data_IF_471818936072
#
_entry.id   IF_471818936072
#
_cell.length_a   1.000
_cell.length_b   1.000
_cell.length_c   1.000
_cell.angle_alpha   90.00
_cell.angle_beta   90.00
_cell.angle_gamma   90.00
#
_symmetry.space_group_name_H-M   'P 1'
#
loop_
_entity.id
_entity.type
_entity.pdbx_description
1 polymer ?
#
# COMPACT_ATOMS: atom_id res chain seq x y z
N UNK A 1 104.47 60.70 -27.44
CA UNK A 1 103.18 60.64 -28.51
C UNK A 1 102.81 59.07 -28.81
N UNK A 2 101.89 58.58 -28.26
CA UNK A 2 100.20 59.35 -28.65
C UNK A 2 99.68 59.61 -27.58
N UNK A 3 98.59 59.99 -27.78
CA UNK A 3 98.14 61.24 -27.08
C UNK A 3 96.28 60.41 -25.86
N UNK A 4 96.95 60.96 -24.54
CA UNK A 4 95.97 60.79 -23.66
C UNK A 4 94.47 61.66 -24.37
N UNK A 5 93.30 61.11 -23.65
CA UNK A 5 91.78 62.12 -23.92
C UNK A 5 91.16 61.34 -22.72
N UNK A 6 91.12 62.19 -21.71
CA UNK A 6 90.28 62.04 -20.54
C UNK A 6 89.80 61.35 -20.19
N UNK A 7 89.78 61.50 -18.57
CA UNK A 7 89.15 60.82 -17.28
C UNK A 7 89.43 59.40 -16.64
N UNK A 8 90.87 59.68 -16.32
CA UNK A 8 90.97 59.00 -15.51
C UNK A 8 90.69 59.19 -13.73
N UNK A 9 89.47 58.16 -13.38
CA UNK A 9 89.21 58.16 -11.65
C UNK A 9 90.46 57.58 -11.04
N UNK A 10 91.01 58.39 -10.06
CA UNK A 10 92.02 57.58 -8.74
C UNK A 10 91.20 56.86 -8.27
N UNK A 11 91.51 55.83 -8.32
CA UNK A 11 91.38 54.40 -7.16
C UNK A 11 91.93 53.30 -7.74
N UNK A 12 92.26 52.40 -6.44
CA UNK A 12 93.17 51.28 -6.16
C UNK A 12 91.66 49.91 -6.55
N UNK A 13 92.04 49.19 -7.69
CA UNK A 13 91.18 48.16 -8.40
C UNK A 13 91.23 47.10 -6.58
N UNK A 14 90.46 47.17 -6.51
CA UNK A 14 90.08 46.03 -5.46
C UNK A 14 89.70 44.49 -6.30
N UNK A 15 89.96 43.56 -5.84
CA UNK A 15 89.41 42.53 -6.70
C UNK A 15 88.06 42.12 -6.58
N UNK A 16 87.33 42.18 -7.33
CA UNK A 16 85.94 41.70 -6.91
C UNK A 16 85.36 40.67 -6.03
N UNK A 17 84.61 40.77 -4.98
CA UNK A 17 84.45 39.17 -4.18
C UNK A 17 83.57 38.91 -4.66
N UNK A 18 83.55 37.20 -4.77
CA UNK A 18 82.52 36.30 -5.13
C UNK A 18 81.01 36.58 -4.96
N UNK A 19 80.04 36.27 -5.78
CA UNK A 19 78.32 36.49 -5.79
C UNK A 19 78.68 35.76 -4.10
N UNK A 20 77.61 36.49 -3.79
CA UNK A 20 77.09 35.58 -2.49
C UNK A 20 75.85 34.29 -2.85
N UNK A 21 76.50 33.09 -2.06
CA UNK A 21 75.12 32.07 -2.52
C UNK A 21 73.89 32.18 -1.96
N UNK A 22 72.95 31.51 -3.07
CA UNK A 22 71.83 31.89 -2.95
C UNK A 22 71.05 31.96 -1.61
N UNK A 23 70.40 32.78 -1.31
CA UNK A 23 69.95 32.06 0.06
C UNK A 23 68.91 31.06 0.05
N UNK A 24 69.26 30.32 1.53
CA UNK A 24 68.49 29.17 1.61
C UNK A 24 66.72 29.23 1.43
N UNK A 25 66.29 28.39 0.79
CA UNK A 25 64.70 28.18 0.29
C UNK A 25 64.27 28.69 2.15
N UNK A 26 63.87 29.82 2.03
CA UNK A 26 62.88 30.05 3.31
C UNK A 26 61.56 28.62 3.69
N UNK A 27 61.84 28.72 4.64
CA UNK A 27 60.94 27.17 5.03
C UNK A 27 59.31 27.49 4.89
N UNK A 28 59.14 29.24 4.86
CA UNK A 28 57.65 29.14 4.93
C UNK A 28 57.21 29.11 3.43
N UNK A 29 58.08 28.69 2.20
CA UNK A 29 57.56 28.80 1.12
C UNK A 29 57.52 27.18 0.97
N UNK A 30 58.64 26.33 1.66
CA UNK A 30 57.79 24.65 1.47
C UNK A 30 56.93 24.01 2.19
N UNK A 31 56.46 24.87 3.16
CA UNK A 31 55.87 24.67 4.86
C UNK A 31 54.40 25.23 3.70
N UNK A 32 53.87 26.44 2.98
CA UNK A 32 52.72 27.01 2.11
C UNK A 32 52.48 26.05 1.47
N UNK A 33 53.49 25.17 0.56
CA UNK A 33 53.22 24.17 -0.49
C UNK A 33 52.82 23.00 -0.47
N UNK A 34 53.48 22.83 1.14
CA UNK A 34 53.13 21.37 1.37
C UNK A 34 51.72 21.76 1.89
N UNK A 35 51.66 22.19 2.71
CA UNK A 35 49.63 22.57 3.41
C UNK A 35 49.04 22.50 2.52
N UNK A 36 49.14 23.28 1.14
CA UNK A 36 48.29 23.49 -0.20
C UNK A 36 47.92 22.07 -1.14
N UNK A 37 48.95 21.72 -1.21
CA UNK A 37 49.06 19.80 -1.46
C UNK A 37 48.29 18.81 -0.72
N UNK A 38 48.27 19.32 0.82
CA UNK A 38 47.71 18.48 1.61
C UNK A 38 46.28 18.92 1.88
N UNK A 39 45.95 20.12 1.68
CA UNK A 39 44.40 21.01 1.23
C UNK A 39 43.57 19.88 0.12
N UNK A 40 44.71 20.14 -0.54
CA UNK A 40 43.89 19.80 -2.19
C UNK A 40 43.68 18.11 -2.09
N UNK A 41 44.32 16.98 -1.37
CA UNK A 41 44.60 16.03 -2.04
C UNK A 41 43.49 15.40 -0.71
N UNK A 42 43.52 16.39 0.64
CA UNK A 42 42.08 16.17 1.27
C UNK A 42 41.22 15.98 0.63
N UNK A 43 40.80 17.46 0.14
CA UNK A 43 39.82 17.76 -0.60
C UNK A 43 39.08 16.83 -1.51
N UNK A 44 40.31 16.12 -2.50
CA UNK A 44 39.93 15.27 -3.33
C UNK A 44 39.78 13.99 -2.96
N UNK A 45 40.10 13.40 -1.41
CA UNK A 45 39.76 11.94 -1.20
C UNK A 45 38.24 12.16 -0.15
N UNK A 46 38.09 13.09 0.00
CA UNK A 46 36.84 13.77 0.83
C UNK A 46 35.78 14.14 -0.33
N UNK A 47 35.73 14.24 -1.80
CA UNK A 47 35.07 14.29 -3.02
C UNK A 47 34.59 12.69 -3.31
N UNK A 48 35.80 11.90 -3.28
CA UNK A 48 35.79 10.94 -3.71
C UNK A 48 34.75 9.97 -2.74
N UNK A 49 34.90 10.53 -1.62
CA UNK A 49 33.54 9.32 -0.78
C UNK A 49 32.69 9.95 -0.60
N UNK A 50 32.38 10.84 -1.25
CA UNK A 50 31.09 11.58 -1.33
C UNK A 50 30.42 11.46 -2.75
N UNK A 51 31.19 10.66 -3.69
CA UNK A 51 30.88 10.22 -5.02
C UNK A 51 29.96 8.98 -4.70
N UNK A 52 31.21 8.28 -3.85
CA UNK A 52 30.92 6.75 -3.88
C UNK A 52 29.23 6.65 -2.68
N UNK A 53 29.70 7.42 -1.88
CA UNK A 53 28.52 7.60 -0.67
C UNK A 53 26.63 7.46 -1.57
N UNK A 54 27.05 9.07 -2.54
CA UNK A 54 25.71 9.05 -3.21
C UNK A 54 25.62 8.17 -4.29
N UNK A 55 26.31 6.94 -4.71
CA UNK A 55 26.22 5.99 -5.72
C UNK A 55 25.53 4.99 -5.47
N UNK A 56 26.12 4.89 -4.05
CA UNK A 56 25.45 3.63 -2.91
C UNK A 56 24.19 4.10 -2.55
N UNK A 57 24.08 5.39 -2.55
CA UNK A 57 22.70 5.79 -1.74
C UNK A 57 21.15 5.80 -2.98
N UNK A 58 22.12 6.13 -4.01
CA UNK A 58 20.87 5.80 -5.65
C UNK A 58 20.74 4.79 -5.73
N UNK A 59 21.64 3.65 -5.65
CA UNK A 59 21.34 2.29 -5.77
C UNK A 59 20.47 1.91 -4.14
N UNK A 60 20.59 2.12 -3.56
CA UNK A 60 19.62 2.06 -2.26
C UNK A 60 18.46 2.71 -2.35
N UNK A 61 18.23 3.56 -3.15
CA UNK A 61 16.34 4.41 -3.33
C UNK A 61 16.22 3.52 -4.84
N UNK A 62 16.83 3.13 -5.52
CA UNK A 62 16.23 2.24 -6.16
C UNK A 62 15.77 1.30 -5.66
N UNK A 63 16.80 0.24 -4.93
CA UNK A 63 15.91 -0.81 -4.11
C UNK A 63 15.19 -0.80 -3.71
N UNK A 64 14.74 0.61 -2.75
CA UNK A 64 13.69 0.40 -1.66
C UNK A 64 12.82 1.24 -2.83
N UNK A 65 12.65 1.66 -3.71
CA UNK A 65 11.42 2.25 -4.56
C UNK A 65 10.50 0.53 -5.36
N UNK A 66 11.86 -0.14 -5.25
CA UNK A 66 11.38 -1.72 -5.90
C UNK A 66 10.49 -2.37 -4.98
N UNK A 67 11.27 -2.32 -3.59
CA UNK A 67 10.51 -2.97 -2.33
C UNK A 67 9.44 -2.54 -2.23
N UNK A 68 9.06 -1.04 -2.39
CA UNK A 68 7.50 -0.61 -2.26
C UNK A 68 6.75 -1.07 -3.33
N UNK A 69 6.74 -1.29 -4.63
CA UNK A 69 6.36 -1.42 -6.16
C UNK A 69 6.07 -2.76 -5.81
N UNK A 70 7.42 -3.40 -5.14
CA UNK A 70 6.61 -5.10 -4.99
C UNK A 70 6.01 -5.18 -4.15
N UNK A 71 5.54 -4.73 -3.19
CA UNK A 71 4.93 -4.66 -2.15
C UNK A 71 3.28 -4.31 -2.24
N UNK A 72 3.61 -3.32 -2.85
CA UNK A 72 2.18 -2.23 -3.62
C UNK A 72 1.39 -2.58 -4.98
N UNK A 73 2.19 -2.90 -5.81
CA UNK A 73 1.94 -3.03 -6.79
C UNK A 73 2.08 -4.47 -7.48
N UNK A 74 0.66 -5.02 -7.79
CA UNK A 74 0.24 -6.51 -7.96
C UNK A 74 1.05 -6.84 -8.86
N UNK A 75 1.32 -6.37 -10.00
CA UNK A 75 1.60 -6.81 -11.77
C UNK A 75 2.47 -7.31 -11.83
N UNK A 76 3.89 -7.34 -10.96
CA UNK A 76 4.90 -7.85 -11.03
C UNK A 76 5.37 -9.09 -10.19
N UNK A 77 4.46 -9.69 -9.56
CA UNK A 77 4.67 -10.76 -8.75
C UNK A 77 5.27 -12.32 -9.27
N UNK A 78 6.17 -12.44 -9.80
CA UNK A 78 7.40 -13.22 -10.17
C UNK A 78 8.30 -13.66 -8.96
N UNK A 79 8.59 -14.98 -8.67
CA UNK A 79 9.29 -15.41 -7.47
C UNK A 79 10.60 -14.86 -7.12
N UNK A 80 10.87 -14.40 -8.22
CA UNK A 80 12.85 -13.61 -8.30
C UNK A 80 12.18 -12.51 -7.17
N UNK A 81 10.84 -12.12 -6.93
CA UNK A 81 11.22 -10.99 -5.66
C UNK A 81 11.56 -11.31 -4.06
N UNK A 82 11.20 -12.21 -3.87
CA UNK A 82 11.34 -13.02 -1.98
C UNK A 82 12.87 -13.38 -2.51
N UNK A 83 13.67 -13.82 -3.66
CA UNK A 83 14.80 -13.85 -3.46
C UNK A 83 15.74 -12.84 -3.82
N UNK A 84 15.29 -11.52 -4.67
CA UNK A 84 15.24 -10.59 -4.72
C UNK A 84 15.89 -9.52 -3.23
N UNK A 85 14.54 -9.96 -2.59
CA UNK A 85 14.31 -9.43 -1.39
C UNK A 85 15.54 -9.63 -0.28
N UNK A 86 15.71 -11.61 -0.42
CA UNK A 86 16.54 -11.53 1.10
C UNK A 86 18.28 -10.98 0.23
N UNK A 87 18.20 -11.03 -1.12
CA UNK A 87 19.97 -10.79 -1.43
C UNK A 87 19.94 -8.94 -0.55
N UNK A 88 18.80 -8.51 -1.01
CA UNK A 88 18.75 -7.26 -0.82
C UNK A 88 19.21 -6.65 0.82
N UNK A 89 18.13 -7.63 1.71
CA UNK A 89 18.40 -7.67 3.35
C UNK A 89 19.50 -7.96 3.98
N UNK A 90 20.13 -9.09 2.85
CA UNK A 90 21.58 -9.36 3.18
C UNK A 90 22.52 -8.07 3.05
N UNK A 91 22.57 -7.18 1.80
CA UNK A 91 23.64 -6.62 0.90
C UNK A 91 23.15 -5.16 2.13
N UNK A 92 21.60 -5.21 2.68
CA UNK A 92 21.92 -3.87 3.42
C UNK A 92 22.42 -4.15 4.87
N UNK A 93 22.41 -5.01 5.46
CA UNK A 93 23.03 -5.76 6.84
C UNK A 93 24.35 -5.64 6.48
N UNK A 94 25.44 -5.98 5.07
CA UNK A 94 26.50 -5.80 5.07
C UNK A 94 27.27 -4.10 4.99
N UNK A 95 25.92 -3.51 3.91
CA UNK A 95 26.36 -2.14 3.84
C UNK A 95 26.25 -1.05 4.95
N UNK A 96 25.28 -1.58 6.03
CA UNK A 96 25.00 -0.60 7.02
C UNK A 96 26.83 -0.29 8.11
N UNK A 97 27.27 -0.93 8.16
CA UNK A 97 28.79 -0.62 8.70
C UNK A 97 30.01 0.03 8.18
N UNK A 98 29.36 -0.56 7.09
CA UNK A 98 30.77 0.38 5.93
C UNK A 98 30.55 1.55 5.74
N UNK A 99 28.55 2.07 5.52
CA UNK A 99 28.43 3.34 5.27
C UNK A 99 28.66 4.16 6.56
N UNK A 100 28.38 3.40 7.78
CA UNK A 100 28.16 4.06 9.06
C UNK A 100 30.15 4.44 9.70
N UNK A 101 31.00 3.73 9.25
CA UNK A 101 32.18 4.43 9.28
C UNK A 101 32.76 5.12 8.10
N UNK A 102 32.13 4.63 6.86
CA UNK A 102 32.41 6.42 6.13
C UNK A 102 31.83 7.71 6.39
N UNK A 103 30.38 7.55 6.65
CA UNK A 103 29.93 8.96 7.65
C UNK A 103 30.91 9.29 8.82
N UNK A 104 30.99 8.20 9.46
CA UNK A 104 31.91 8.66 10.73
C UNK A 104 33.22 9.87 10.43
N UNK A 105 33.82 8.85 9.21
CA UNK A 105 34.83 9.56 8.68
C UNK A 105 34.32 11.05 7.62
N UNK A 106 33.40 10.95 7.64
CA UNK A 106 33.30 12.33 6.81
C UNK A 106 32.85 13.52 7.98
N UNK A 107 31.85 12.96 8.60
CA UNK A 107 31.67 14.46 10.04
C UNK A 107 33.10 14.60 10.80
N UNK A 108 33.95 13.54 11.13
CA UNK A 108 35.31 13.88 11.45
C UNK A 108 36.21 14.77 10.15
N UNK A 109 35.80 14.88 9.59
CA UNK A 109 36.53 15.65 8.25
C UNK A 109 35.86 17.16 8.45
N UNK A 110 34.43 17.04 7.92
CA UNK A 110 33.32 17.93 7.72
C UNK A 110 33.25 18.77 8.99
N UNK A 111 33.93 18.53 10.13
CA UNK A 111 33.59 18.81 11.81
C UNK A 111 34.57 19.96 11.52
N UNK A 112 35.75 19.14 11.01
CA UNK A 112 37.29 19.92 11.27
C UNK A 112 37.44 21.15 10.09
N UNK A 113 36.82 20.64 9.28
CA UNK A 113 36.57 21.89 7.99
C UNK A 113 35.72 22.81 8.50
N UNK A 114 34.50 22.83 9.17
CA UNK A 114 33.68 23.96 9.93
C UNK A 114 33.48 24.52 10.67
N UNK A 115 34.93 23.93 11.38
CA UNK A 115 35.51 25.11 12.86
C UNK A 115 36.49 25.45 12.37
N UNK A 116 37.15 25.07 11.18
CA UNK A 116 38.42 26.08 10.65
C UNK A 116 37.72 27.25 9.90
N UNK A 117 36.75 26.93 9.07
CA UNK A 117 36.09 28.09 8.33
C UNK A 117 35.24 29.28 9.43
N UNK A 118 34.49 28.79 10.54
CA UNK A 118 34.14 29.72 11.25
C UNK A 118 34.97 30.55 12.21
N UNK A 119 36.10 30.47 11.83
CA UNK A 119 37.35 31.15 12.82
C UNK A 119 37.54 30.52 14.36
N UNK A 120 36.80 29.31 14.50
CA UNK A 120 36.79 28.81 15.98
C UNK A 120 37.71 28.12 15.96
N UNK A 121 38.51 27.69 15.35
CA UNK A 121 39.96 26.87 15.36
C UNK A 121 40.86 27.62 16.21
N UNK A 122 41.83 26.83 17.03
CA UNK A 122 42.29 27.72 18.19
C UNK A 122 43.45 28.26 17.87
N UNK A 123 43.17 29.55 18.57
CA UNK A 123 44.57 30.33 19.54
C UNK A 123 44.40 29.58 20.96
N UNK A 124 45.65 28.74 21.11
CA UNK A 124 45.79 28.02 22.24
C UNK A 124 45.64 28.72 23.29
N UNK A 125 45.08 29.67 23.46
CA UNK A 125 44.66 30.76 24.65
C UNK A 125 43.45 30.69 25.13
N UNK A 126 42.82 29.58 26.20
CA UNK A 126 41.61 30.56 27.07
C UNK A 126 40.58 30.93 26.15
N UNK A 127 39.99 29.97 25.47
CA UNK A 127 38.76 30.44 25.24
C UNK A 127 37.51 29.97 26.07
N UNK A 128 36.66 30.99 25.99
CA UNK A 128 35.39 31.34 27.08
C UNK A 128 34.63 30.04 26.71
N UNK A 129 33.91 29.54 28.01
CA UNK A 129 33.48 28.86 28.03
C UNK A 129 32.03 28.63 27.30
N UNK A 130 31.72 29.79 26.79
CA UNK A 130 30.20 30.06 25.82
C UNK A 130 30.77 29.53 24.38
N UNK A 131 32.09 29.72 23.72
CA UNK A 131 32.20 29.03 22.93
C UNK A 131 32.67 27.78 22.86
N UNK A 132 33.16 26.89 23.80
CA UNK A 132 32.80 25.77 24.19
C UNK A 132 31.55 24.96 23.96
N UNK A 133 30.35 25.42 24.71
CA UNK A 133 29.43 25.08 24.76
C UNK A 133 28.77 24.77 23.16
N UNK A 134 28.74 26.15 22.23
CA UNK A 134 28.53 26.39 21.17
C UNK A 134 29.11 25.51 20.14
N UNK A 135 30.04 25.20 19.78
CA UNK A 135 30.87 24.08 18.79
C UNK A 135 30.45 22.92 19.37
N UNK A 136 30.54 22.37 20.99
CA UNK A 136 29.83 21.12 21.13
C UNK A 136 28.09 20.77 20.88
N UNK A 137 27.24 22.14 20.81
CA UNK A 137 26.20 21.87 19.87
C UNK A 137 26.05 21.82 18.63
N UNK A 138 26.63 22.59 17.64
CA UNK A 138 26.77 22.59 16.46
C UNK A 138 27.21 20.81 15.74
N UNK A 139 28.34 20.66 16.40
CA UNK A 139 28.93 19.57 16.47
C UNK A 139 28.13 18.34 16.34
N UNK A 140 27.30 18.25 17.35
CA UNK A 140 25.71 17.59 17.52
C UNK A 140 24.72 17.24 16.72
N UNK A 141 24.22 18.95 16.39
CA UNK A 141 23.00 19.08 15.37
C UNK A 141 23.62 18.54 14.05
N UNK A 142 25.12 18.95 13.85
CA UNK A 142 25.78 17.56 12.42
C UNK A 142 25.61 16.25 12.45
N UNK A 143 25.64 16.03 13.41
CA UNK A 143 25.99 14.42 13.98
C UNK A 143 24.47 13.89 13.60
N UNK A 144 23.71 14.50 14.32
CA UNK A 144 22.13 14.29 14.14
C UNK A 144 21.38 14.54 12.89
N UNK A 145 21.24 15.16 12.12
CA UNK A 145 21.31 15.05 11.05
C UNK A 145 22.09 14.61 9.88
N UNK A 146 23.20 13.96 10.16
CA UNK A 146 24.00 13.19 9.36
C UNK A 146 23.43 11.30 9.82
N UNK A 147 23.23 11.55 10.98
CA UNK A 147 22.19 10.16 11.18
C UNK A 147 20.98 9.75 10.86
N UNK A 148 20.25 11.01 10.78
CA UNK A 148 18.35 11.20 10.07
C UNK A 148 19.15 11.32 8.59
N UNK A 149 19.72 11.26 7.97
CA UNK A 149 20.42 11.08 6.77
C UNK A 149 20.46 9.71 6.68
N UNK A 150 21.14 9.38 7.64
CA UNK A 150 21.94 7.90 7.34
C UNK A 150 20.63 6.72 7.79
N UNK A 151 19.10 7.05 8.69
CA UNK A 151 18.72 6.36 9.17
C UNK A 151 17.13 6.61 8.01
N UNK A 152 17.38 7.36 7.70
CA UNK A 152 15.90 7.83 6.38
C UNK A 152 15.64 6.63 5.71
N UNK A 153 16.74 5.68 5.05
CA UNK A 153 16.37 5.20 4.09
C UNK A 153 15.77 3.76 5.00
N UNK A 154 16.84 3.45 5.94
CA UNK A 154 15.79 2.47 6.76
C UNK A 154 14.29 2.58 7.26
N UNK A 155 14.02 3.73 7.47
CA UNK A 155 13.15 3.64 7.69
C UNK A 155 12.09 4.07 6.94
N UNK A 156 11.52 4.21 5.41
CA UNK A 156 11.15 3.94 4.35
C UNK A 156 11.13 3.13 3.93
N UNK A 157 12.40 1.61 3.88
CA UNK A 157 12.12 0.67 3.93
C UNK A 157 11.51 -0.06 4.68
N UNK A 158 11.28 0.04 5.47
CA UNK A 158 10.32 -0.63 6.99
C UNK A 158 9.34 -0.03 6.92
N UNK A 159 8.47 1.42 6.87
CA UNK A 159 7.89 2.09 6.99
C UNK A 159 6.93 2.16 5.59
N UNK A 160 7.99 2.49 4.17
CA UNK A 160 7.19 3.05 3.09
C UNK A 160 6.40 1.82 2.67
N UNK A 161 6.52 0.56 2.53
CA UNK A 161 5.06 -0.47 1.52
C UNK A 161 3.83 -0.03 2.41
N UNK A 162 3.87 0.06 3.90
CA UNK A 162 2.53 0.58 4.38
C UNK A 162 2.28 1.59 4.18
N UNK A 163 3.22 2.80 4.35
CA UNK A 163 2.38 4.10 3.80
C UNK A 163 2.19 4.63 2.32
N UNK A 164 2.86 3.99 1.52
CA UNK A 164 2.82 3.71 -0.23
C UNK A 164 1.55 2.51 -0.03
N UNK A 165 0.44 1.66 0.76
CA UNK A 165 -0.55 0.96 0.24
C UNK A 165 -1.58 2.27 0.96
N UNK A 166 -0.98 2.38 2.09
CA UNK A 166 -2.57 3.60 2.75
C UNK A 166 -2.49 4.76 1.90
N UNK A 167 -1.64 5.35 1.04
CA UNK A 167 -1.79 6.42 0.27
C UNK A 167 -2.28 6.04 -0.95
N UNK A 168 -2.56 4.08 -1.31
CA UNK A 168 -2.81 3.88 -3.07
C UNK A 168 -4.31 3.63 -2.56
N UNK A 169 -4.44 2.95 -0.99
CA UNK A 169 -6.31 2.90 -0.98
C UNK A 169 -7.28 4.18 0.16
N UNK A 170 -6.41 4.88 -0.05
CA UNK A 170 -6.94 6.08 0.90
C UNK A 170 -7.94 6.56 0.54
N UNK A 171 -8.29 6.75 -1.07
CA UNK A 171 -9.67 7.15 -1.59
C UNK A 171 -10.41 6.13 -2.05
N UNK A 172 -10.13 5.09 -1.91
CA UNK A 172 -10.81 3.76 -2.35
C UNK A 172 -12.17 3.41 -2.54
N UNK A 173 -12.88 4.39 -1.20
CA UNK A 173 -14.59 4.16 -1.03
C UNK A 173 -14.81 6.08 -1.26
N UNK A 174 -14.39 6.47 -1.95
CA UNK A 174 -14.83 8.08 -2.51
C UNK A 174 -15.69 8.08 -3.13
N UNK A 175 -17.19 8.38 -3.00
CA UNK A 175 -18.18 8.12 -3.60
C UNK A 175 -18.93 7.21 -3.39
N UNK A 176 -18.48 5.61 -2.30
CA UNK A 176 -19.08 4.74 -2.59
C UNK A 176 -19.73 4.80 -0.85
N UNK A 177 -20.75 5.17 -0.57
CA UNK A 177 -21.02 5.82 0.69
C UNK A 177 -21.54 4.65 1.65
N UNK A 178 -21.70 3.53 1.13
CA UNK A 178 -22.09 2.22 2.28
C UNK A 178 -20.62 1.40 2.24
N UNK A 179 -20.42 0.81 3.65
CA UNK A 179 -19.25 0.05 3.65
C UNK A 179 -19.50 -1.16 4.55
N UNK A 180 -19.41 -2.42 3.87
CA UNK A 180 -19.24 -3.80 5.08
C UNK A 180 -17.90 -4.15 5.08
N UNK A 181 -17.82 -3.86 6.38
CA UNK A 181 -16.43 -4.43 6.82
C UNK A 181 -16.41 -6.03 7.00
N UNK A 182 -15.76 -6.82 6.05
CA UNK A 182 -15.15 -7.75 5.58
C UNK A 182 -14.58 -8.94 6.70
N UNK A 183 -13.39 -8.01 7.04
CA UNK A 183 -12.70 -8.68 7.97
C UNK A 183 -12.89 -8.17 9.18
N UNK A 184 -12.94 -9.51 10.23
CA UNK A 184 -12.90 -8.69 11.74
C UNK A 184 -11.58 -9.51 12.31
N UNK A 185 -11.18 -9.16 13.17
CA UNK A 185 -9.79 -9.40 14.28
C UNK A 185 -9.42 -10.35 14.04
N UNK A 186 -7.89 -11.08 14.16
CA UNK A 186 -6.95 -12.24 14.00
C UNK A 186 -8.20 -13.58 14.94
N UNK A 187 -8.71 -14.32 14.41
CA UNK A 187 -9.43 -14.89 14.86
C UNK A 187 -11.38 -15.33 14.80
N UNK A 188 -11.50 -14.08 14.67
CA UNK A 188 -12.99 -13.98 14.19
C UNK A 188 -13.35 -14.60 12.97
N UNK A 189 -14.15 -15.20 12.82
CA UNK A 189 -15.05 -16.08 11.90
C UNK A 189 -14.86 -14.99 10.76
N UNK A 190 -14.92 -15.04 9.37
CA UNK A 190 -15.34 -14.10 7.89
C UNK A 190 -17.17 -13.89 8.04
N UNK A 191 -17.65 -14.29 8.75
CA UNK A 191 -18.92 -14.73 8.12
C UNK A 191 -19.95 -13.78 9.04
N UNK A 192 -19.66 -12.72 9.63
CA UNK A 192 -20.27 -11.54 9.74
C UNK A 192 -19.67 -10.20 9.36
N UNK A 193 -20.71 -9.37 8.78
CA UNK A 193 -20.27 -8.35 8.20
C UNK A 193 -20.77 -7.28 8.72
N UNK A 194 -20.22 -6.05 8.74
CA UNK A 194 -20.87 -4.44 9.59
C UNK A 194 -20.87 -4.12 8.34
N UNK A 195 -22.43 -3.50 8.09
CA UNK A 195 -22.92 -2.75 7.52
C UNK A 195 -22.61 -1.34 7.92
N UNK A 196 -21.90 -0.04 7.41
CA UNK A 196 -22.22 0.82 7.88
C UNK A 196 -22.54 2.06 6.66
N UNK A 197 -23.74 2.47 6.56
CA UNK A 197 -24.02 3.32 5.73
C UNK A 197 -24.04 5.13 6.19
N UNK A 198 -22.81 5.87 5.58
CA UNK A 198 -23.53 7.64 5.69
C UNK A 198 -24.59 7.60 4.99
N UNK A 199 -25.77 8.18 5.36
CA UNK A 199 -26.72 8.61 4.85
C UNK A 199 -26.34 10.26 4.82
N UNK A 200 -26.62 10.38 3.37
CA UNK A 200 -26.21 11.68 2.47
C UNK A 200 -26.11 13.13 3.72
N UNK A 201 -26.74 13.25 4.36
CA UNK A 201 -27.52 13.99 5.37
C UNK A 201 -26.25 14.22 6.37
N UNK A 202 -25.36 14.76 6.67
CA UNK A 202 -24.69 15.07 7.68
C UNK A 202 -25.10 15.46 9.10
N UNK A 203 -26.53 14.22 9.13
CA UNK A 203 -27.33 15.05 10.77
C UNK A 203 -28.06 13.69 10.75
N UNK A 204 -28.03 12.50 10.24
CA UNK A 204 -28.62 11.19 10.22
C UNK A 204 -27.27 10.08 10.90
N UNK A 205 -27.88 9.66 12.13
CA UNK A 205 -26.89 8.88 12.73
C UNK A 205 -26.22 7.64 12.10
N UNK A 206 -25.29 7.70 11.78
CA UNK A 206 -24.52 6.10 11.17
C UNK A 206 -25.71 4.94 11.30
N UNK A 207 -26.35 4.37 10.75
CA UNK A 207 -26.96 3.57 10.91
C UNK A 207 -26.00 2.11 10.51
N UNK A 208 -25.88 1.16 11.54
CA UNK A 208 -24.98 -0.44 11.29
C UNK A 208 -25.91 -1.53 11.48
N UNK A 209 -25.76 -1.85 10.51
CA UNK A 209 -26.76 -3.07 10.32
C UNK A 209 -25.61 -4.23 9.94
N UNK A 210 -26.25 -5.48 10.72
CA UNK A 210 -25.29 -6.81 10.66
C UNK A 210 -26.20 -7.96 9.59
N UNK A 211 -24.55 -8.81 8.87
CA UNK A 211 -24.81 -9.79 8.04
C UNK A 211 -23.95 -10.71 8.65
N UNK A 212 -25.24 -11.81 8.32
CA UNK A 212 -24.54 -13.12 9.01
C UNK A 212 -24.51 -14.02 7.47
N UNK A 213 -23.15 -14.76 7.38
CA UNK A 213 -22.88 -15.53 5.91
C UNK A 213 -23.09 -17.23 6.98
N UNK A 214 -24.12 -17.97 6.87
CA UNK A 214 -24.19 -19.36 6.89
C UNK A 214 -24.20 -20.49 6.43
N UNK A 215 -23.87 -21.42 5.87
CA UNK A 215 -23.91 -23.21 5.44
C UNK A 215 -24.85 -23.73 5.50
N UNK A 216 -25.90 -24.06 4.31
CA UNK A 216 -26.84 -24.86 4.12
C UNK A 216 -26.68 -26.00 3.48
N UNK A 217 -27.50 -27.26 4.11
CA UNK A 217 -27.60 -28.39 3.83
C UNK A 217 -28.98 -28.38 3.40
N UNK A 218 -29.69 -28.66 2.32
CA UNK A 218 -31.23 -29.41 1.93
C UNK A 218 -31.21 -30.34 1.34
N UNK A 219 -30.38 -31.27 1.53
CA UNK A 219 -30.99 -32.60 0.77
C UNK A 219 -31.84 -33.56 0.37
N UNK A 220 -32.21 -33.43 -0.96
CA UNK A 220 -33.17 -33.96 -1.59
C UNK A 220 -33.26 -35.81 -1.06
N UNK A 221 -34.05 -36.71 -0.98
CA UNK A 221 -34.33 -38.23 -0.73
C UNK A 221 -33.75 -39.16 -1.24
N UNK A 222 -33.54 -38.16 -2.69
CA UNK A 222 -32.75 -39.21 -3.88
C UNK A 222 -31.26 -38.45 -4.48
N UNK A 223 -30.51 -39.36 -4.52
CA UNK A 223 -29.56 -38.12 -5.55
C UNK A 223 -30.14 -37.32 -6.42
N UNK A 224 -30.18 -35.90 -6.24
CA UNK A 224 -30.05 -35.06 -7.42
C UNK A 224 -28.82 -33.86 -7.58
N UNK A 225 -29.22 -33.56 -8.86
CA UNK A 225 -27.95 -32.82 -9.06
C UNK A 225 -29.32 -31.32 -9.55
N UNK A 226 -29.76 -31.24 -8.19
CA UNK A 226 -30.87 -30.17 -8.50
C UNK A 226 -29.88 -29.05 -7.64
N UNK A 227 -30.17 -27.89 -8.02
CA UNK A 227 -29.55 -26.26 -7.04
C UNK A 227 -29.99 -26.66 -5.76
N UNK A 228 -29.56 -25.59 -5.06
CA UNK A 228 -29.67 -25.56 -3.50
C UNK A 228 -29.86 -26.79 -3.07
N UNK A 229 -29.07 -27.58 -3.35
CA UNK A 229 -28.68 -29.17 -2.20
C UNK A 229 -27.79 -28.48 -1.34
N UNK A 230 -26.77 -27.89 -1.77
CA UNK A 230 -26.11 -27.19 -1.12
C UNK A 230 -25.68 -25.70 -1.24
N UNK A 231 -25.87 -24.36 -0.46
CA UNK A 231 -25.34 -23.27 -0.20
C UNK A 231 -24.91 -22.21 0.57
N UNK A 232 -24.29 -21.42 0.25
CA UNK A 232 -24.12 -20.52 0.99
C UNK A 232 -25.42 -19.16 1.59
N UNK A 233 -25.64 -19.00 2.73
CA UNK A 233 -26.73 -17.85 2.62
C UNK A 233 -26.08 -16.50 3.62
N UNK A 234 -26.47 -15.20 2.61
CA UNK A 234 -26.21 -14.08 3.39
C UNK A 234 -27.37 -13.81 3.92
N UNK A 235 -27.51 -13.35 5.30
CA UNK A 235 -28.92 -12.56 5.65
C UNK A 235 -28.70 -11.90 6.32
N UNK A 236 -29.81 -10.64 6.35
CA UNK A 236 -29.08 -9.52 7.01
C UNK A 236 -30.80 -8.28 7.32
N UNK A 237 -30.56 -7.20 7.62
CA UNK A 237 -31.57 -5.81 7.36
C UNK A 237 -31.53 -4.78 6.82
N UNK A 238 -32.14 -4.44 5.67
CA UNK A 238 -31.80 -3.46 5.13
C UNK A 238 -33.29 -2.76 5.24
N UNK A 239 -33.34 -1.32 5.93
CA UNK A 239 -34.65 -0.15 5.48
C UNK A 239 -35.70 -1.09 6.18
N UNK A 240 -35.57 -2.14 7.14
CA UNK A 240 -36.56 -2.57 7.94
C UNK A 240 -36.66 -3.66 7.34
N UNK A 241 -36.58 -4.22 6.25
CA UNK A 241 -37.27 -5.22 5.59
C UNK A 241 -35.68 -6.48 6.02
N UNK A 242 -36.19 -7.98 6.38
CA UNK A 242 -35.28 -8.79 6.14
C UNK A 242 -35.14 -9.62 4.86
N UNK A 243 -34.05 -9.38 4.61
CA UNK A 243 -33.66 -9.84 3.18
C UNK A 243 -32.39 -11.01 3.44
N UNK A 244 -32.51 -12.02 2.22
CA UNK A 244 -31.63 -13.35 2.05
C UNK A 244 -30.83 -13.32 0.62
N UNK A 245 -29.66 -14.00 0.89
CA UNK A 245 -29.08 -13.95 -0.66
C UNK A 245 -28.64 -15.37 -0.50
N UNK A 246 -29.35 -16.35 -0.95
CA UNK A 246 -28.68 -18.02 -1.38
C UNK A 246 -27.58 -17.98 -2.54
N UNK A 247 -26.63 -18.35 -2.47
CA UNK A 247 -25.32 -18.44 -3.41
C UNK A 247 -25.13 -20.19 -3.50
N UNK A 248 -25.22 -20.82 -4.68
CA UNK A 248 -24.97 -21.92 -5.09
C UNK A 248 -23.81 -21.79 -5.80
N UNK A 249 -22.91 -22.19 -5.44
CA UNK A 249 -21.58 -22.04 -5.97
C UNK A 249 -21.24 -23.26 -6.80
N UNK A 250 -21.91 -24.57 -6.60
CA UNK A 250 -21.59 -25.61 -7.40
C UNK A 250 -22.51 -25.55 -8.75
N UNK A 251 -23.67 -25.06 -8.79
CA UNK A 251 -24.79 -24.92 -9.67
C UNK A 251 -24.69 -23.71 -10.66
N UNK A 252 -23.52 -22.54 -9.71
CA UNK A 252 -23.65 -21.00 -10.54
C UNK A 252 -25.11 -20.61 -10.26
N UNK A 253 -25.81 -20.51 -9.24
CA UNK A 253 -26.87 -20.22 -8.84
C UNK A 253 -26.96 -19.04 -7.97
N UNK A 254 -27.77 -18.22 -7.76
CA UNK A 254 -28.25 -16.97 -6.83
C UNK A 254 -29.72 -16.70 -6.84
N UNK A 255 -30.18 -16.46 -5.43
CA UNK A 255 -31.64 -16.64 -5.06
C UNK A 255 -31.87 -15.28 -4.21
N UNK A 256 -32.20 -14.15 -3.98
CA UNK A 256 -32.70 -13.13 -3.55
C UNK A 256 -34.23 -13.17 -2.97
N UNK A 257 -34.60 -13.11 -1.56
CA UNK A 257 -35.47 -13.64 -0.88
C UNK A 257 -35.66 -12.52 0.14
N UNK A 258 -37.09 -12.32 0.37
CA UNK A 258 -37.77 -11.41 1.84
C UNK A 258 -38.22 -12.68 2.77
N UNK A 259 -37.99 -12.17 3.79
CA UNK A 259 -38.09 -12.99 5.10
C UNK A 259 -38.82 -11.96 5.96
N UNK A 260 -40.13 -12.82 6.72
CA UNK A 260 -41.17 -12.70 7.55
C UNK A 260 -40.56 -12.02 8.72
N UNK A 261 -38.94 -12.70 9.40
CA UNK A 261 -38.75 -11.57 10.46
C UNK A 261 -37.03 -12.25 10.12
N UNK A 262 -36.21 -11.80 11.59
CA UNK A 262 -34.81 -11.99 11.01
C UNK A 262 -34.54 -13.60 11.33
N UNK A 263 -33.35 -13.55 10.40
CA UNK A 263 -33.11 -15.22 9.70
C UNK A 263 -31.96 -15.61 11.45
N UNK A 264 -32.40 -15.88 12.82
CA UNK A 264 -31.61 -16.12 13.70
C UNK A 264 -31.23 -17.85 13.34
N UNK A 265 -31.82 -18.87 12.84
CA UNK A 265 -30.98 -19.99 12.45
C UNK A 265 -29.67 -19.59 11.35
N UNK A 266 -30.20 -18.35 10.65
CA UNK A 266 -28.37 -18.35 10.15
C UNK A 266 -27.42 -16.86 11.01
N UNK A 267 -27.68 -16.29 11.52
CA UNK A 267 -26.94 -16.02 12.28
C UNK A 267 -26.13 -16.81 13.24
N UNK A 268 -27.31 -17.86 14.30
CA UNK A 268 -26.37 -18.97 14.82
C UNK A 268 -25.29 -19.96 13.88
N UNK A 269 -25.81 -20.44 12.69
CA UNK A 269 -24.66 -21.32 11.99
C UNK A 269 -23.76 -20.31 11.30
N UNK A 270 -23.81 -18.72 10.83
CA UNK A 270 -22.84 -18.33 10.31
C UNK A 270 -22.02 -17.90 11.44
N UNK A 271 -22.41 -17.53 12.93
CA UNK A 271 -21.65 -16.75 13.62
C UNK A 271 -21.41 -17.44 15.28
N UNK A 272 -22.42 -17.57 15.80
CA UNK A 272 -22.29 -17.95 17.10
C UNK A 272 -21.71 -19.38 17.21
N UNK A 273 -22.18 -20.77 16.27
CA UNK A 273 -21.62 -21.88 16.38
C UNK A 273 -20.30 -21.87 15.68
N UNK A 274 -19.45 -20.98 15.49
CA UNK A 274 -17.61 -20.88 14.81
C UNK A 274 -17.58 -19.74 16.27
N UNK A 275 -17.98 -18.90 16.73
CA UNK A 275 -17.26 -18.63 18.18
C UNK A 275 -17.14 -19.48 18.96
N UNK A 276 -18.41 -20.95 19.24
CA UNK A 276 -18.26 -21.62 20.91
C UNK A 276 -17.22 -22.94 19.82
N UNK A 277 -16.89 -22.91 18.63
CA UNK A 277 -15.20 -23.41 18.22
C UNK A 277 -14.15 -23.28 19.70
N UNK A 278 -14.58 -22.15 19.80
CA UNK A 278 -13.75 -20.95 20.87
C UNK A 278 -13.64 -21.05 22.83
N UNK A 279 -15.17 -21.08 22.75
CA UNK A 279 -15.37 -21.11 24.00
C UNK A 279 -16.89 -22.13 24.64
N UNK A 280 -17.01 -22.45 25.81
CA UNK A 280 -18.44 -22.70 26.19
C UNK A 280 -19.92 -22.85 25.61
N UNK A 281 -20.85 -23.91 25.22
CA UNK A 281 -21.74 -24.20 24.59
C UNK A 281 -22.99 -23.20 25.67
N UNK A 282 -23.20 -21.83 25.05
CA UNK A 282 -24.36 -21.03 25.42
C UNK A 282 -25.50 -21.30 24.63
N UNK A 283 -26.16 -21.29 25.73
CA UNK A 283 -27.61 -22.02 25.56
C UNK A 283 -28.30 -21.44 24.18
N UNK A 284 -28.80 -22.42 23.63
CA UNK A 284 -29.59 -22.02 22.04
C UNK A 284 -30.54 -20.95 22.37
N UNK A 285 -30.67 -20.03 22.08
CA UNK A 285 -31.78 -19.33 21.76
C UNK A 285 -32.96 -19.87 20.99
N UNK A 286 -34.40 -19.73 21.22
CA UNK A 286 -35.40 -19.95 20.18
C UNK A 286 -35.28 -19.50 19.01
N UNK A 287 -34.70 -20.85 18.01
CA UNK A 287 -34.71 -20.54 16.82
C UNK A 287 -36.29 -20.58 16.39
N UNK A 288 -36.59 -19.40 15.23
CA UNK A 288 -37.74 -19.86 14.82
C UNK A 288 -37.41 -19.19 13.12
N UNK A 289 -37.85 -20.12 12.88
CA UNK A 289 -37.42 -20.14 10.86
C UNK A 289 -38.75 -19.39 10.12
N UNK A 290 -38.29 -18.27 9.48
CA UNK A 290 -38.82 -17.25 8.87
C UNK A 290 -39.67 -18.27 7.74
N UNK A 291 -40.73 -17.10 7.00
CA UNK A 291 -41.48 -17.42 5.97
C UNK A 291 -40.67 -16.98 5.12
N UNK A 292 -40.37 -17.37 4.11
CA UNK A 292 -39.67 -17.05 2.77
C UNK A 292 -40.44 -16.85 1.47
N UNK A 293 -40.02 -16.02 0.99
CA UNK A 293 -40.56 -14.93 0.03
C UNK A 293 -39.38 -14.74 -1.31
N UNK A 294 -39.73 -15.65 -2.52
CA UNK A 294 -38.60 -15.57 -3.75
C UNK A 294 -38.87 -13.61 -4.48
N UNK A 295 -37.64 -12.83 -4.31
CA UNK A 295 -37.55 -11.79 -5.06
C UNK A 295 -37.35 -11.96 -6.40
N UNK A 296 -35.98 -12.68 -6.34
CA UNK A 296 -35.65 -12.39 -8.00
C UNK A 296 -34.62 -13.91 -7.74
N UNK A 297 -34.15 -14.74 -8.66
CA UNK A 297 -33.25 -15.69 -9.15
C UNK A 297 -32.31 -15.32 -10.37
N UNK A 298 -31.56 -15.88 -10.33
CA UNK A 298 -30.29 -15.89 -11.54
C UNK A 298 -29.45 -17.40 -11.39
N UNK A 299 -28.34 -16.70 -12.53
CA UNK A 299 -27.06 -17.20 -12.81
C UNK A 299 -26.02 -16.18 -12.54
N UNK A 300 -24.78 -17.13 -12.31
CA UNK A 300 -23.31 -16.52 -12.88
C UNK A 300 -22.04 -16.85 -13.51
N UNK A 301 -21.57 -16.56 -14.22
CA UNK A 301 -20.25 -17.12 -15.00
C UNK A 301 -19.55 -17.26 -13.89
N UNK A 302 -18.99 -18.83 -13.74
CA UNK A 302 -18.16 -19.23 -13.00
C UNK A 302 -17.61 -20.41 -14.01
N UNK A 303 -16.64 -20.65 -14.76
CA UNK A 303 -16.29 -21.62 -15.40
C UNK A 303 -15.57 -22.58 -14.28
N UNK A 304 -15.42 -23.83 -14.77
CA UNK A 304 -14.84 -24.84 -13.97
C UNK A 304 -13.67 -24.73 -14.58
N UNK A 305 -12.42 -24.80 -13.92
CA UNK A 305 -10.79 -25.74 -14.17
C UNK A 305 -10.70 -26.20 -15.31
N UNK A 306 -11.30 -27.33 -15.84
CA UNK A 306 -11.59 -28.31 -16.63
C UNK A 306 -12.20 -27.72 -18.06
N UNK A 307 -12.72 -26.31 -18.22
CA UNK A 307 -13.54 -25.75 -18.87
C UNK A 307 -12.59 -25.07 -20.09
N UNK A 308 -12.69 -25.42 -21.60
CA UNK A 308 -12.02 -25.01 -22.33
C UNK A 308 -11.35 -23.15 -21.97
N UNK A 309 -12.94 -22.21 -21.89
CA UNK A 309 -12.91 -21.09 -21.57
C UNK A 309 -11.88 -20.01 -20.50
N UNK A 310 -11.85 -21.18 -19.37
CA UNK A 310 -11.27 -21.17 -18.00
C UNK A 310 -10.10 -19.73 -18.37
N UNK A 311 -9.48 -20.35 -19.08
CA UNK A 311 -7.82 -20.21 -19.92
C UNK A 311 -8.35 -18.25 -20.26
N UNK A 312 -9.01 -17.60 -20.85
CA UNK A 312 -9.05 -16.39 -21.07
C UNK A 312 -10.20 -15.96 -20.01
N UNK A 313 -10.92 -16.17 -19.02
CA UNK A 313 -11.83 -16.03 -18.10
C UNK A 313 -11.10 -15.29 -17.27
N UNK A 314 -11.83 -13.49 -17.42
CA UNK A 314 -11.05 -12.75 -16.62
C UNK A 314 -12.46 -11.90 -15.13
N UNK A 315 -13.64 -11.92 -16.26
CA UNK A 315 -14.69 -11.47 -15.18
C UNK A 315 -16.29 -12.33 -14.90
N UNK A 316 -16.40 -12.34 -13.78
CA UNK A 316 -17.88 -12.87 -13.32
C UNK A 316 -18.90 -12.11 -13.70
N UNK A 317 -19.96 -12.61 -14.42
CA UNK A 317 -20.92 -11.86 -15.10
C UNK A 317 -21.96 -12.23 -14.50
N UNK A 318 -23.16 -11.96 -14.00
CA UNK A 318 -24.48 -12.04 -13.28
C UNK A 318 -25.14 -11.30 -14.50
N UNK A 319 -25.91 -12.33 -15.15
CA UNK A 319 -26.67 -11.92 -16.40
C UNK A 319 -28.24 -10.96 -16.01
N UNK A 320 -28.98 -11.36 -15.28
CA UNK A 320 -30.26 -11.11 -15.43
C UNK A 320 -30.04 -9.58 -14.03
N UNK A 321 -28.74 -9.09 -13.74
CA UNK A 321 -28.38 -7.75 -13.08
C UNK A 321 -27.97 -7.26 -13.89
N UNK A 322 -27.74 -7.85 -15.07
CA UNK A 322 -25.92 -6.96 -15.97
C UNK A 322 -25.23 -6.37 -15.42
N UNK A 323 -24.86 -7.19 -14.67
CA UNK A 323 -23.68 -6.99 -13.24
C UNK A 323 -22.14 -7.80 -13.75
N UNK A 324 -20.82 -7.10 -13.76
CA UNK A 324 -19.68 -7.52 -14.21
C UNK A 324 -18.83 -7.44 -12.82
N UNK A 325 -17.92 -8.49 -12.87
CA UNK A 325 -16.85 -8.27 -11.03
C UNK A 325 -15.65 -8.65 -11.53
N UNK A 326 -14.77 -7.70 -11.75
CA UNK A 326 -13.04 -8.17 -12.51
C UNK A 326 -12.34 -8.32 -12.25
N UNK A 327 -11.68 -9.28 -12.69
CA UNK A 327 -10.25 -9.71 -11.61
C UNK A 327 -10.52 -10.78 -11.10
N UNK A 328 -12.06 -11.59 -11.36
CA UNK A 328 -12.14 -12.84 -10.70
C UNK A 328 -11.26 -14.17 -10.45
N UNK A 329 -11.05 -14.29 -11.72
CA UNK A 329 -10.08 -15.43 -11.91
C UNK A 329 -8.60 -14.88 -11.60
N UNK A 330 -7.83 -13.87 -10.71
CA UNK A 330 -6.71 -13.24 -10.18
C UNK A 330 -7.27 -13.53 -8.83
N UNK A 331 -8.42 -13.27 -8.19
CA UNK A 331 -8.89 -13.49 -6.99
C UNK A 331 -9.44 -14.71 -6.25
N UNK A 332 -9.56 -15.54 -7.48
CA UNK A 332 -10.12 -17.29 -6.96
C UNK A 332 -8.44 -17.88 -6.67
N UNK A 333 -7.43 -17.34 -8.12
CA UNK A 333 -6.10 -18.39 -7.72
C UNK A 333 -5.06 -17.53 -6.62
N UNK A 334 -5.46 -16.64 -6.30
CA UNK A 334 -4.28 -15.27 -5.38
C UNK A 334 -4.94 -14.57 -4.88
N UNK A 335 -4.88 -14.77 -3.05
CA UNK A 335 -5.55 -14.12 -2.06
C UNK A 335 -5.08 -12.54 -2.23
N UNK A 336 -3.89 -12.00 -2.36
CA UNK A 336 -3.10 -10.94 -3.02
C UNK A 336 -4.33 -10.06 -3.53
N UNK A 337 -5.30 -10.73 -4.42
CA UNK A 337 -6.37 -9.47 -5.68
C UNK A 337 -6.87 -9.29 -5.00
N UNK A 338 -7.74 -9.74 -3.10
CA UNK A 338 -8.87 -9.48 -2.50
C UNK A 338 -9.42 -7.85 -2.54
N UNK A 339 -8.38 -7.08 -2.09
CA UNK A 339 -8.26 -5.30 -2.14
C UNK A 339 -8.50 -5.28 -3.55
N UNK A 340 -9.03 -5.40 -4.72
CA UNK A 340 -8.50 -5.16 -5.85
C UNK A 340 -10.06 -5.42 -6.92
N UNK A 341 -10.53 -5.93 -6.14
CA UNK A 341 -11.98 -6.47 -7.00
C UNK A 341 -12.95 -5.51 -7.64
N UNK A 342 -13.67 -5.08 -8.38
CA UNK A 342 -14.29 -3.86 -8.37
C UNK A 342 -15.67 -4.31 -8.95
N UNK A 343 -16.84 -4.13 -9.19
CA UNK A 343 -18.23 -4.51 -9.34
C UNK A 343 -18.76 -3.30 -10.44
N UNK A 344 -19.04 -3.28 -11.67
CA UNK A 344 -19.38 -2.49 -12.35
C UNK A 344 -21.23 -2.56 -12.95
N UNK A 345 -21.92 -1.78 -12.87
CA UNK A 345 -23.29 -2.11 -13.60
C UNK A 345 -23.62 -1.83 -15.11
N UNK A 346 -23.83 -2.83 -15.60
CA UNK A 346 -23.90 -1.79 -17.20
C UNK A 346 -25.52 -1.43 -17.63
N UNK A 347 -26.15 -1.15 -16.40
CA UNK A 347 -27.68 -0.40 -16.64
C UNK A 347 -26.95 1.02 -16.73
N UNK A 348 -25.50 1.32 -16.24
CA UNK A 348 -24.85 2.61 -16.56
C UNK A 348 -24.38 3.04 -18.03
N UNK A 349 -24.26 2.22 -18.72
CA UNK A 349 -23.82 2.42 -20.05
C UNK A 349 -25.23 2.33 -20.92
N UNK A 350 -24.85 3.58 -20.96
CA UNK A 350 -26.18 4.20 -22.29
C UNK A 350 -25.25 3.14 -23.83
N UNK A 351 -25.82 1.88 -24.04
CA UNK A 351 -25.18 1.49 -25.56
C UNK A 351 -26.09 0.37 -25.90
N UNK A 352 -26.77 0.70 -26.95
CA UNK A 352 -27.83 -0.23 -27.23
C UNK A 352 -26.80 -1.50 -28.22
N UNK A 353 -27.31 -2.57 -28.48
CA UNK A 353 -26.69 -3.63 -29.00
C UNK A 353 -25.39 -4.35 -28.27
N UNK A 354 -25.55 -6.10 -27.76
CA UNK A 354 -24.83 -6.60 -27.64
C UNK A 354 -23.58 -6.10 -26.10
N UNK A 355 -24.91 -6.36 -25.05
CA UNK A 355 -24.53 -6.16 -23.52
C UNK A 355 -23.12 -6.58 -23.12
N UNK A 356 -22.95 -8.22 -23.56
CA UNK A 356 -22.15 -9.25 -22.86
C UNK A 356 -20.54 -8.54 -23.44
N UNK A 357 -20.34 -8.36 -24.62
CA UNK A 357 -18.88 -8.23 -25.16
C UNK A 357 -18.61 -6.71 -25.30
N UNK A 358 -19.43 -5.93 -25.16
CA UNK A 358 -19.33 -4.33 -25.11
C UNK A 358 -19.08 -4.45 -23.81
N UNK A 359 -19.67 -4.81 -22.85
CA UNK A 359 -19.57 -4.09 -21.39
C UNK A 359 -17.99 -4.73 -20.67
N UNK A 360 -17.19 -5.79 -20.96
CA UNK A 360 -16.32 -6.32 -20.65
C UNK A 360 -15.28 -5.72 -21.57
N UNK A 361 -15.47 -4.99 -23.05
CA UNK A 361 -14.27 -4.37 -23.26
C UNK A 361 -14.08 -2.93 -22.93
N UNK A 362 -15.46 -2.46 -22.27
CA UNK A 362 -15.32 -0.74 -21.44
C UNK A 362 -15.52 -0.72 -20.40
N UNK A 363 -15.05 -1.85 -19.42
CA UNK A 363 -14.62 -1.92 -18.03
C UNK A 363 -12.92 -1.10 -18.36
N UNK A 364 -12.55 -0.21 -17.25
CA UNK A 364 -11.33 -0.31 -17.01
C UNK A 364 -10.44 -1.01 -16.72
N UNK A 365 -9.10 -1.59 -17.03
CA UNK A 365 -8.63 -2.26 -16.82
C UNK A 365 -7.72 -2.41 -15.77
N UNK A 366 -7.28 -1.14 -15.82
CA UNK A 366 -6.42 -0.79 -14.63
C UNK A 366 -7.10 -0.84 -13.26
N UNK A 367 -6.84 -0.87 -11.63
CA UNK A 367 -7.32 0.06 -10.77
C UNK A 367 -6.51 1.25 -10.55
N UNK A 368 -7.59 1.79 -9.91
CA UNK A 368 -7.24 3.31 -9.58
C UNK A 368 -7.61 3.86 -8.20
N UNK A 369 -6.99 4.66 -7.84
CA UNK A 369 -7.45 5.14 -6.18
C UNK A 369 -8.62 5.66 -6.13
N UNK A 370 -8.86 6.08 -7.00
CA UNK A 370 -10.48 6.23 -7.01
C UNK A 370 -11.02 5.89 -7.66
N UNK A 371 -12.31 5.39 -6.99
CA UNK A 371 -13.47 4.59 -8.19
C UNK A 371 -13.94 4.93 -9.42
N UNK A 372 -13.92 4.29 -10.39
CA UNK A 372 -15.05 4.64 -11.46
C UNK A 372 -16.42 5.17 -11.52
N UNK A 373 -16.97 6.02 -12.01
CA UNK A 373 -18.37 6.80 -11.77
C UNK A 373 -19.20 5.27 -12.17
N UNK A 374 -18.96 4.13 -12.69
CA UNK A 374 -19.84 3.25 -13.31
C UNK A 374 -19.64 1.88 -12.04
N UNK A 375 -18.54 2.29 -11.24
CA UNK A 375 -17.92 1.07 -10.26
C UNK A 375 -19.38 1.59 -9.44
N UNK A 376 -20.18 0.15 -8.77
CA UNK A 376 -21.42 0.07 -8.16
C UNK A 376 -20.49 0.02 -6.40
N UNK A 377 -19.79 -1.06 -6.39
CA UNK A 377 -19.45 -1.59 -5.44
C UNK A 377 -17.35 -1.98 -5.72
N UNK A 378 -16.74 -1.75 -4.89
CA UNK A 378 -15.45 -2.39 -4.53
C UNK A 378 -14.58 -2.50 -3.38
N UNK A 379 -13.77 -3.69 -3.46
CA UNK A 379 -13.14 -3.76 -2.38
C UNK A 379 -11.86 -3.24 -2.17
N UNK A 380 -11.65 -2.88 -0.85
CA UNK A 380 -10.53 -1.98 -0.46
C UNK A 380 -9.84 -2.33 0.93
N UNK A 381 -8.54 -2.47 1.52
CA UNK A 381 -7.96 -3.22 2.14
C UNK A 381 -7.16 -1.81 2.88
N UNK A 382 -7.89 -1.22 4.14
CA UNK A 382 -7.64 -0.19 4.43
C UNK A 382 -6.31 0.11 5.91
N UNK A 383 -5.43 0.42 6.43
CA UNK A 383 -4.22 0.35 7.26
C UNK A 383 -3.32 0.53 6.55
N UNK A 384 -1.74 -0.49 7.22
CA UNK A 384 -0.17 -0.01 6.87
C UNK A 384 -0.30 -1.67 6.47
N UNK A 385 -0.59 -1.46 5.01
CA UNK A 385 -1.12 -3.22 4.39
C UNK A 385 -2.30 -3.81 4.12
N UNK A 386 -2.51 -5.17 4.35
CA UNK A 386 -3.81 -5.63 3.76
C UNK A 386 -4.89 -5.76 5.50
N UNK A 387 -4.75 -4.98 5.89
CA UNK A 387 -5.49 -5.50 7.18
C UNK A 387 -6.20 -5.46 7.72
N UNK A 388 -7.39 -4.87 7.01
CA UNK A 388 -8.76 -4.50 6.88
C UNK A 388 -9.72 -4.32 5.62
N UNK A 389 -9.96 -5.49 4.93
CA UNK A 389 -10.55 -5.53 4.11
C UNK A 389 -11.83 -4.70 4.19
N UNK A 390 -12.58 -4.07 3.46
CA UNK A 390 -14.09 -3.29 3.15
C UNK A 390 -14.41 -3.67 1.70
N UNK A 391 -16.16 -3.85 1.81
CA UNK A 391 -16.61 -3.77 0.40
C UNK A 391 -17.07 -2.67 0.58
N UNK A 392 -16.78 -1.36 -0.78
CA UNK A 392 -17.22 0.02 -0.62
C UNK A 392 -18.65 -0.29 -1.69
N UNK A 393 -19.69 0.41 -1.38
CA UNK A 393 -20.78 0.07 -2.34
C UNK A 393 -21.81 1.86 -2.66
N UNK A 394 -21.65 1.95 -3.58
CA UNK A 394 -22.73 3.38 -3.77
C UNK A 394 -24.14 2.92 -3.46
N UNK A 395 -24.22 4.24 -2.79
CA UNK A 395 -25.54 3.80 -1.97
C UNK A 395 -26.95 4.07 -2.90
N UNK A 396 -27.55 3.58 -3.02
CA UNK A 396 -29.19 3.73 -4.10
C UNK A 396 -29.51 5.26 -4.32
N UNK A 397 -29.07 5.62 -5.28
CA UNK A 397 -29.92 7.06 -5.38
C UNK A 397 -30.94 6.75 -6.09
N UNK A 398 -32.02 6.76 -5.27
CA UNK A 398 -33.72 7.66 -5.92
C UNK A 398 -33.78 8.78 -5.52
N UNK A 399 -33.31 9.49 -7.41
CA UNK A 399 -33.34 10.99 -7.46
C UNK A 399 -34.97 10.42 -8.20
N UNK A 400 -35.81 10.82 -6.66
CA UNK A 400 -37.34 11.17 -7.24
C UNK A 400 -37.16 12.68 -7.53
N UNK A 401 -37.06 13.18 -8.97
CA UNK A 401 -37.19 14.48 -9.03
C UNK A 401 -37.77 15.36 -8.66
N UNK A 402 -37.87 16.54 -8.65
CA UNK A 402 -38.70 17.92 -8.15
C UNK A 402 -39.84 17.96 -7.05
N UNK A 403 -39.89 16.43 -6.74
CA UNK A 403 -41.08 16.84 -5.55
C UNK A 403 -40.19 15.72 -4.30
N UNK A 404 -39.94 16.65 -3.33
CA UNK A 404 -39.73 15.96 -1.86
C UNK A 404 -40.68 14.44 -1.59
N UNK A 405 -39.93 13.10 -2.33
CA UNK A 405 -40.27 12.26 -1.63
C UNK A 405 -39.54 12.38 -0.18
N UNK A 406 -40.14 12.43 0.81
CA UNK A 406 -39.31 12.51 2.04
C UNK A 406 -38.62 11.40 2.49
N UNK A 407 -38.31 10.22 2.09
CA UNK A 407 -37.51 9.36 2.95
C UNK A 407 -36.18 8.57 1.29
N UNK A 408 -34.96 9.38 1.60
CA UNK A 408 -34.09 9.28 0.92
C UNK A 408 -33.21 7.88 1.87
N UNK A 409 -33.46 6.60 1.74
CA UNK A 409 -32.56 5.67 2.56
C UNK A 409 -31.20 5.34 1.98
N UNK A 410 -30.54 5.41 3.34
CA UNK A 410 -28.86 5.36 3.07
C UNK A 410 -28.86 4.43 2.78
N UNK A 411 -28.14 3.07 1.93
CA UNK A 411 -27.56 1.74 1.75
C UNK A 411 -27.49 1.11 0.99
N UNK A 412 -26.87 0.27 0.71
CA UNK A 412 -27.17 -0.82 -0.69
C UNK A 412 -28.70 -0.99 -1.34
N UNK A 413 -28.45 -1.10 -1.92
CA UNK A 413 -29.50 -1.45 -3.10
C UNK A 413 -29.90 -3.28 -2.84
N UNK A 414 -31.10 -3.62 -2.94
CA UNK A 414 -31.40 -4.99 -2.87
C UNK A 414 -30.78 -5.70 -3.88
N UNK A 415 -30.80 -5.61 -5.00
CA UNK A 415 -30.47 -6.08 -5.89
C UNK A 415 -28.46 -6.21 -6.11
N UNK A 416 -27.77 -5.36 -5.84
CA UNK A 416 -26.34 -4.91 -5.06
C UNK A 416 -25.91 -6.08 -4.21
N UNK A 417 -26.60 -6.29 -3.26
CA UNK A 417 -26.51 -7.66 -2.43
C UNK A 417 -25.92 -8.59 -3.10
N UNK A 418 -26.70 -9.00 -4.07
CA UNK A 418 -26.03 -10.31 -4.65
C UNK A 418 -25.05 -10.58 -5.14
N UNK A 419 -23.91 -9.21 -5.57
CA UNK A 419 -22.69 -9.65 -6.07
C UNK A 419 -21.51 -9.29 -5.28
N UNK A 420 -22.06 -8.64 -3.63
CA UNK A 420 -21.26 -8.77 -2.53
C UNK A 420 -21.79 -10.29 -2.28
N UNK A 421 -22.82 -10.44 -1.78
CA UNK A 421 -23.04 -12.16 -1.57
C UNK A 421 -22.30 -13.50 -1.86
N UNK A 422 -22.12 -13.15 -3.08
CA UNK A 422 -21.42 -14.23 -4.50
C UNK A 422 -19.94 -14.44 -4.10
N UNK A 423 -19.48 -13.04 -4.10
CA UNK A 423 -18.08 -12.99 -3.28
C UNK A 423 -17.54 -13.60 -1.81
N UNK A 424 -18.66 -13.03 -0.87
CA UNK A 424 -18.73 -13.37 0.18
C UNK A 424 -18.39 -15.18 0.56
N UNK A 425 -19.15 -15.65 -0.40
CA UNK A 425 -19.68 -16.98 -0.65
C UNK A 425 -18.08 -17.34 -1.27
N UNK A 426 -17.60 -17.12 -2.26
CA UNK A 426 -16.56 -17.59 -2.65
C UNK A 426 -15.37 -17.08 -1.99
N UNK A 427 -15.07 -15.99 -1.02
CA UNK A 427 -14.32 -16.37 0.08
C UNK A 427 -14.17 -17.33 1.24
N UNK A 428 -15.23 -17.89 1.61
CA UNK A 428 -15.82 -18.38 2.65
C UNK A 428 -15.22 -19.88 2.19
N UNK A 429 -15.38 -20.53 0.97
CA UNK A 429 -14.73 -21.28 0.63
C UNK A 429 -13.61 -21.72 0.39
N UNK A 430 -13.10 -20.36 -0.10
CA UNK A 430 -11.09 -20.40 0.46
C UNK A 430 -11.36 -20.89 1.68
N UNK A 431 -11.71 -20.14 2.67
CA UNK A 431 -11.05 -20.41 4.49
C UNK A 431 -11.57 -21.81 4.41
N UNK A 432 -12.45 -22.69 3.92
CA UNK A 432 -13.00 -23.88 4.16
C UNK A 432 -11.68 -24.92 3.44
N UNK A 433 -11.69 -24.70 1.95
CA UNK A 433 -10.90 -25.69 1.03
C UNK A 433 -9.50 -25.26 0.51
N UNK A 434 -9.61 -24.12 0.86
CA UNK A 434 -7.92 -23.78 0.64
C UNK A 434 -8.09 -23.58 -1.24
N UNK A 435 -9.79 -23.62 -1.46
CA UNK A 435 -9.31 -23.05 -3.13
C UNK A 435 -10.99 -22.45 -2.84
N UNK A 436 -10.99 -21.33 -3.90
CA UNK A 436 -12.22 -20.42 -3.94
C UNK A 436 -13.07 -20.73 -4.85
N UNK A 437 -12.84 -21.57 -5.99
CA UNK A 437 -13.53 -22.59 -6.82
C UNK A 437 -13.39 -23.30 -6.56
N UNK A 438 -14.20 -24.33 -7.58
CA UNK A 438 -13.99 -26.04 -8.24
C UNK A 438 -13.00 -26.23 -8.76
#
# INVERSE_FOLDING_TARGET
MYVCTADCPSGPITPRPPPPPPPPPTARITIGQTASRMRLSFFNTTKKKWIVLGLCWSLWAILVINHILGETNLYTGSPSFFIGFFHLFVLVILWAPISLVLISSLFTASTASSLNALHLSTDHGQMNPGKRLLRAFLKTLLFCAFLFIWLAPFLVFFAGPGLAWKLMMKDSCRGLDTRFTMDQTIGVPTTKFIETSKAFRKHVPEEVHEWYLGQHVKPTSQPSYDAFQYYTRLSGRIHGRNLVVDVDIGSNMWRLMNLSSTDSVNEWMGYHSKKLLHQEIGTISNITVPQETLIANGTFTLPKSSDPQYKEWKTLYIPELEIFVTDMKKFLTEYKYEPFLRVFSQQNFNTSKSAKQQGEKSMPENWTEEPHDREIMRMAAFGAGRGKLTMCVREYEHYMGDEAASYVFGGISQTELVPFAIIAALRQRYTETQKRGT
#
